data_IF_867268061993
#
_entry.id   IF_867268061993
#
_cell.length_a   1.000
_cell.length_b   1.000
_cell.length_c   1.000
_cell.angle_alpha   90.00
_cell.angle_beta   90.00
_cell.angle_gamma   90.00
#
_symmetry.space_group_name_H-M   'P 1'
#
loop_
_entity.id
_entity.type
_entity.pdbx_description
1 polymer ?
#
# COMPACT_ATOMS: atom_id res chain seq x y z
N UNK A 1 0.39 -5.19 -7.21
CA UNK A 1 1.97 -5.17 -7.80
C UNK A 1 3.38 -5.00 -6.46
N UNK A 2 2.92 -3.87 -5.26
CA UNK A 2 3.84 -3.66 -4.61
C UNK A 2 5.01 -4.64 -3.96
N UNK A 3 3.92 -5.65 -3.84
CA UNK A 3 5.08 -7.18 -3.05
C UNK A 3 6.13 -7.58 -4.56
N UNK A 4 5.06 -7.53 -5.60
CA UNK A 4 5.97 -8.29 -6.94
C UNK A 4 7.30 -7.66 -7.06
N UNK A 5 7.78 -6.49 -7.36
CA UNK A 5 9.13 -6.39 -7.41
C UNK A 5 9.94 -6.08 -6.18
N UNK A 6 9.88 -6.43 -5.16
CA UNK A 6 10.86 -6.39 -4.63
C UNK A 6 11.08 -8.22 -4.34
N UNK A 7 10.05 -8.82 -4.16
CA UNK A 7 9.92 -10.12 -4.38
C UNK A 7 10.50 -10.71 -5.35
N UNK A 8 10.69 -10.46 -6.33
CA UNK A 8 11.15 -10.56 -8.10
C UNK A 8 12.71 -10.43 -8.40
N UNK A 9 13.03 -8.74 -7.72
CA UNK A 9 14.35 -8.25 -7.70
C UNK A 9 15.24 -9.12 -6.82
N UNK A 10 14.48 -9.72 -5.31
CA UNK A 10 15.37 -10.75 -4.89
C UNK A 10 16.05 -11.93 -5.35
N UNK A 11 14.78 -12.72 -5.42
CA UNK A 11 14.97 -14.42 -6.44
C UNK A 11 15.92 -14.07 -8.13
N UNK A 12 15.27 -12.59 -8.82
CA UNK A 12 16.43 -12.70 -9.72
C UNK A 12 17.87 -12.78 -9.37
N UNK A 13 18.16 -11.48 -8.47
CA UNK A 13 19.48 -11.25 -7.56
C UNK A 13 20.10 -12.13 -7.19
N UNK A 14 19.35 -13.81 -6.50
CA UNK A 14 19.90 -14.59 -6.01
C UNK A 14 19.95 -15.95 -7.52
N UNK A 15 19.88 -15.09 -8.57
CA UNK A 15 20.34 -16.09 -10.03
C UNK A 15 18.54 -17.15 -10.04
N UNK A 16 17.70 -17.00 -9.71
CA UNK A 16 16.93 -17.46 -9.99
C UNK A 16 15.40 -17.01 -10.68
N UNK A 17 16.09 -16.13 -11.66
CA UNK A 17 15.26 -15.73 -13.40
C UNK A 17 14.11 -16.53 -13.40
N UNK A 18 14.09 -17.98 -13.83
CA UNK A 18 13.17 -18.27 -14.95
C UNK A 18 11.77 -18.49 -13.82
N UNK A 19 11.61 -18.78 -12.67
CA UNK A 19 10.66 -19.10 -11.82
C UNK A 19 9.57 -17.51 -11.52
N UNK A 20 10.14 -16.66 -11.47
CA UNK A 20 9.68 -15.30 -11.50
C UNK A 20 8.99 -14.81 -12.54
N UNK A 21 9.96 -15.34 -13.37
CA UNK A 21 9.28 -14.86 -15.19
C UNK A 21 7.95 -15.65 -15.02
N UNK A 22 7.91 -17.37 -14.85
CA UNK A 22 6.69 -18.13 -15.37
C UNK A 22 5.57 -17.98 -14.74
N UNK A 23 5.68 -17.53 -13.14
CA UNK A 23 4.89 -16.79 -12.21
C UNK A 23 4.00 -15.26 -13.23
N UNK A 24 4.91 -14.30 -13.33
CA UNK A 24 4.47 -13.75 -14.08
C UNK A 24 3.43 -13.69 -15.76
N UNK A 25 4.00 -14.82 -15.78
CA UNK A 25 3.43 -14.53 -17.83
C UNK A 25 2.50 -15.65 -17.01
N UNK A 26 1.91 -16.52 -15.92
CA UNK A 26 1.12 -17.54 -15.83
C UNK A 26 -0.21 -16.08 -14.62
N UNK A 27 0.19 -14.89 -14.44
CA UNK A 27 -0.87 -14.12 -14.00
C UNK A 27 -1.27 -13.32 -14.95
N UNK A 28 -0.18 -13.00 -16.16
CA UNK A 28 -1.12 -12.46 -17.12
C UNK A 28 -2.17 -13.06 -17.86
N UNK A 29 -1.89 -15.11 -17.90
CA UNK A 29 -2.93 -15.67 -18.53
C UNK A 29 -4.34 -15.35 -17.53
N UNK A 30 -3.98 -15.72 -16.16
CA UNK A 30 -4.86 -15.15 -15.41
C UNK A 30 -5.51 -14.08 -15.80
N UNK A 31 -5.08 -13.15 -15.78
CA UNK A 31 -5.84 -12.23 -16.14
C UNK A 31 -6.63 -12.30 -17.38
N UNK A 32 -5.90 -12.99 -18.54
CA UNK A 32 -6.75 -12.59 -20.23
C UNK A 32 -7.83 -13.68 -19.44
N UNK A 33 -8.02 -14.69 -18.92
CA UNK A 33 -9.26 -15.65 -18.78
C UNK A 33 -10.26 -15.06 -17.97
N UNK A 34 -9.81 -13.93 -16.74
CA UNK A 34 -10.62 -13.45 -15.93
C UNK A 34 -11.31 -12.23 -16.43
N UNK A 35 -10.43 -11.76 -17.55
CA UNK A 35 -11.32 -10.43 -18.40
C UNK A 35 -12.61 -10.80 -18.90
N UNK A 36 -12.33 -12.30 -19.53
CA UNK A 36 -13.86 -12.84 -21.12
C UNK A 36 -15.00 -12.70 -20.25
N UNK A 37 -14.91 -13.35 -18.66
CA UNK A 37 -16.43 -12.96 -17.77
C UNK A 37 -16.84 -11.55 -17.47
N UNK A 38 -15.51 -11.06 -16.22
CA UNK A 38 -15.45 -9.56 -15.76
C UNK A 38 -15.83 -8.62 -16.34
N UNK A 39 -15.89 -8.70 -17.76
CA UNK A 39 -15.35 -7.15 -18.37
C UNK A 39 -16.78 -7.10 -19.03
N UNK A 40 -17.07 -8.08 -19.70
CA UNK A 40 -18.94 -7.93 -19.97
C UNK A 40 -19.77 -7.45 -18.94
N UNK A 41 -19.71 -8.14 -17.53
CA UNK A 41 -20.60 -7.44 -16.28
C UNK A 41 -19.88 -6.30 -15.88
N UNK A 42 -18.93 -6.22 -15.64
CA UNK A 42 -18.55 -4.74 -15.45
C UNK A 42 -17.59 -3.94 -15.70
N UNK A 43 -17.69 -3.61 -17.43
CA UNK A 43 -17.17 -3.04 -18.50
C UNK A 43 -15.30 -2.84 -17.74
N UNK A 44 -15.12 -1.45 -17.65
CA UNK A 44 -13.75 -1.22 -17.20
C UNK A 44 -13.36 -1.55 -15.75
N UNK A 45 -14.46 -1.65 -14.84
CA UNK A 45 -14.28 -1.92 -13.29
C UNK A 45 -13.76 -3.34 -13.32
N UNK A 46 -14.65 -4.38 -14.22
CA UNK A 46 -14.74 -5.72 -14.45
C UNK A 46 -12.69 -6.00 -14.40
N UNK A 47 -12.32 -5.39 -15.70
CA UNK A 47 -10.72 -4.92 -16.04
C UNK A 47 -9.82 -5.19 -15.20
N UNK A 48 -10.50 -3.96 -14.46
CA UNK A 48 -8.90 -3.73 -12.93
C UNK A 48 -9.26 -4.59 -11.65
N UNK A 49 -10.36 -5.38 -11.49
CA UNK A 49 -10.50 -6.43 -11.04
C UNK A 49 -9.47 -7.70 -11.17
N UNK A 50 -10.07 -8.21 -13.01
CA UNK A 50 -9.03 -9.38 -13.48
C UNK A 50 -7.47 -8.63 -13.23
N UNK A 51 -7.39 -7.86 -13.25
CA UNK A 51 -5.80 -7.24 -13.14
C UNK A 51 -5.60 -7.72 -11.82
N UNK A 52 -6.43 -7.18 -10.76
CA UNK A 52 -5.65 -7.49 -9.27
C UNK A 52 -6.18 -9.30 -9.04
N UNK A 53 -6.88 -9.96 -9.52
CA UNK A 53 -6.75 -11.37 -9.36
C UNK A 53 -5.67 -11.59 -9.48
N UNK A 54 -4.91 -11.07 -11.33
CA UNK A 54 -4.05 -11.68 -11.65
C UNK A 54 -2.34 -11.57 -10.73
N UNK A 55 -2.67 -9.76 -10.25
CA UNK A 55 -1.15 -9.54 -8.93
C UNK A 55 -1.68 -10.49 -8.08
N UNK A 56 -2.99 -10.96 -7.35
CA UNK A 56 -3.19 -11.54 -5.77
C UNK A 56 -2.29 -12.90 -6.74
N UNK A 57 -2.62 -13.84 -7.41
CA UNK A 57 -1.73 -14.71 -8.27
C UNK A 57 -0.05 -15.04 -8.61
N UNK A 58 0.18 -13.93 -8.52
CA UNK A 58 1.56 -13.66 -9.14
C UNK A 58 2.07 -13.87 -7.60
N UNK A 59 1.70 -12.86 -6.56
CA UNK A 59 2.02 -12.14 -5.32
C UNK A 59 2.28 -13.65 -4.36
N UNK A 60 0.85 -14.19 -4.60
CA UNK A 60 1.08 -15.49 -3.78
C UNK A 60 1.90 -16.71 -4.14
N UNK A 61 2.03 -16.55 -5.82
CA UNK A 61 2.73 -18.00 -5.99
C UNK A 61 4.61 -17.25 -5.69
N UNK A 62 4.95 -16.31 -5.64
CA UNK A 62 6.24 -15.36 -5.31
C UNK A 62 6.46 -15.88 -4.11
N UNK A 63 5.11 -15.02 -3.34
CA UNK A 63 5.84 -15.97 -1.76
C UNK A 63 5.62 -17.37 -1.37
N UNK A 64 4.95 -17.78 -2.06
CA UNK A 64 5.20 -19.51 -1.61
C UNK A 64 6.30 -19.77 -2.28
N UNK A 65 6.88 -19.30 -3.54
CA UNK A 65 8.09 -20.10 -3.69
C UNK A 65 9.37 -19.39 -2.80
N UNK A 66 9.22 -17.91 -2.82
CA UNK A 66 10.22 -17.36 -1.49
C UNK A 66 10.38 -17.67 -0.26
N UNK A 67 9.30 -18.42 0.31
CA UNK A 67 9.02 -19.31 1.47
C UNK A 67 10.06 -20.27 1.21
N UNK A 68 9.94 -20.93 0.64
CA UNK A 68 10.57 -22.58 -0.19
C UNK A 68 11.70 -22.01 0.24
N UNK A 69 12.33 -21.14 -0.50
CA UNK A 69 14.47 -20.90 -0.99
C UNK A 69 14.83 -20.61 0.37
N UNK A 70 13.91 -19.70 1.43
CA UNK A 70 14.38 -18.98 2.57
C UNK A 70 13.42 -19.21 3.90
N UNK A 71 13.78 -20.43 4.24
CA UNK A 71 13.24 -20.44 5.76
C UNK A 71 12.93 -19.08 6.58
N UNK A 72 12.90 -18.51 6.24
CA UNK A 72 12.61 -16.74 7.53
C UNK A 72 11.19 -16.68 7.67
N UNK A 73 11.41 -15.84 9.55
CA UNK A 73 9.39 -15.71 9.90
C UNK A 73 9.22 -13.99 8.71
N UNK A 74 8.38 -13.88 8.35
CA UNK A 74 7.67 -12.42 8.18
C UNK A 74 7.66 -11.76 9.37
N UNK A 75 7.52 -10.17 9.13
CA UNK A 75 7.04 -9.86 10.13
C UNK A 75 6.15 -10.10 10.97
N UNK A 76 6.74 -9.66 12.30
CA UNK A 76 6.03 -10.18 13.61
C UNK A 76 4.27 -9.87 13.70
N UNK A 77 3.27 -10.60 13.91
CA UNK A 77 1.45 -10.20 14.12
C UNK A 77 1.11 -8.80 14.41
N UNK A 78 2.35 -8.61 15.51
CA UNK A 78 2.33 -6.60 15.90
C UNK A 78 2.19 -6.10 14.63
N UNK A 79 3.38 -5.99 13.90
CA UNK A 79 3.58 -5.32 12.77
C UNK A 79 2.41 -5.17 11.71
N UNK A 80 1.85 -6.48 11.14
CA UNK A 80 0.52 -6.18 10.65
C UNK A 80 -0.75 -5.42 11.26
N UNK A 81 -0.66 -5.78 12.95
CA UNK A 81 -1.98 -5.60 13.71
C UNK A 81 -2.10 -3.88 13.55
N UNK A 82 -1.16 -2.91 13.66
CA UNK A 82 -1.03 -1.58 13.87
C UNK A 82 -1.02 -1.03 12.45
N UNK A 83 -0.65 -1.76 11.25
CA UNK A 83 -0.84 -1.21 9.81
C UNK A 83 -1.97 -1.17 9.74
N UNK A 84 -2.87 -2.41 9.96
CA UNK A 84 -4.28 -2.46 10.05
C UNK A 84 -5.00 -1.04 10.65
N UNK A 85 -4.82 -0.82 11.77
CA UNK A 85 -4.82 0.15 12.79
C UNK A 85 -4.70 1.53 12.03
N UNK A 86 -3.64 1.83 11.73
CA UNK A 86 -3.18 3.25 10.89
C UNK A 86 -4.40 3.22 9.50
N UNK A 87 -4.27 1.93 8.37
CA UNK A 87 -4.78 2.49 7.68
C UNK A 87 -6.36 2.87 8.16
N UNK A 88 -7.33 2.06 8.90
CA UNK A 88 -8.35 2.33 9.02
C UNK A 88 -8.29 3.73 10.08
N UNK A 89 -7.53 4.31 10.67
CA UNK A 89 -7.92 5.72 11.13
C UNK A 89 -7.54 6.38 10.28
N UNK A 90 -6.80 6.34 8.77
CA UNK A 90 -6.53 7.27 7.93
C UNK A 90 -7.97 6.98 6.78
N UNK A 91 -8.56 5.74 6.64
CA UNK A 91 -10.00 5.92 6.31
C UNK A 91 -11.11 6.93 7.04
N UNK A 92 -10.95 6.65 8.29
CA UNK A 92 -11.81 7.20 9.38
C UNK A 92 -11.81 9.19 9.45
N UNK A 93 -10.47 9.07 8.88
CA UNK A 93 -10.41 10.60 8.75
C UNK A 93 -10.56 11.53 7.46
N UNK A 94 -10.15 10.38 6.25
CA UNK A 94 -10.21 10.80 5.09
C UNK A 94 -11.90 10.58 4.16
N UNK A 95 -12.27 9.96 4.39
CA UNK A 95 -14.19 9.98 4.72
C UNK A 95 -15.10 10.79 5.06
N UNK A 96 -14.83 11.44 6.10
CA UNK A 96 -15.88 12.71 6.41
C UNK A 96 -14.84 13.75 5.93
N UNK A 97 -13.60 13.95 5.64
CA UNK A 97 -12.86 15.10 4.81
C UNK A 97 -13.64 15.44 3.22
N UNK A 98 -13.59 14.22 2.61
CA UNK A 98 -14.48 13.84 1.30
C UNK A 98 -16.07 14.84 1.57
N UNK A 99 -16.68 14.48 2.46
CA UNK A 99 -18.19 14.56 2.77
C UNK A 99 -17.78 16.47 2.79
N UNK A 100 -16.96 16.47 3.58
CA UNK A 100 -16.99 18.16 4.16
C UNK A 100 -16.31 19.49 2.98
N UNK A 101 -15.42 18.41 2.75
CA UNK A 101 -14.84 19.20 1.68
C UNK A 101 -15.61 19.70 0.32
N UNK A 102 -16.52 18.60 -0.43
CA UNK A 102 -17.50 18.42 -1.41
C UNK A 102 -18.79 19.30 -1.06
N UNK A 103 -18.88 18.87 0.19
CA UNK A 103 -20.15 19.67 0.14
C UNK A 103 -20.10 21.38 1.46
N UNK A 104 -19.24 21.73 1.81
CA UNK A 104 -18.90 23.37 2.07
C UNK A 104 -17.85 24.29 1.92
N UNK A 105 -16.37 23.24 1.33
CA UNK A 105 -15.39 24.32 0.61
C UNK A 105 -15.31 25.05 -0.55
N UNK A 106 -15.68 23.46 -1.36
CA UNK A 106 -15.01 23.85 -2.55
C UNK A 106 -16.63 23.54 -3.82
N UNK A 107 -17.91 23.84 -3.33
CA UNK A 107 -19.45 23.92 -3.91
C UNK A 107 -19.07 24.72 -5.37
N UNK A 108 -18.57 25.63 -4.73
CA UNK A 108 -18.36 26.92 -5.51
C UNK A 108 -17.26 27.11 -6.71
N UNK A 109 -16.19 26.22 -6.94
CA UNK A 109 -15.49 26.09 -7.70
C UNK A 109 -16.04 24.81 -8.93
N UNK A 110 -15.13 25.11 -10.15
CA UNK A 110 -14.57 24.53 -11.10
C UNK A 110 -14.91 22.67 -10.66
N UNK A 111 -16.02 21.83 -10.88
CA UNK A 111 -15.76 20.56 -10.70
C UNK A 111 -14.54 19.95 -10.65
N UNK A 112 -13.73 19.93 -11.80
CA UNK A 112 -12.36 19.84 -11.99
C UNK A 112 -11.45 19.87 -10.77
N UNK A 113 -11.40 21.57 -11.00
CA UNK A 113 -10.75 22.07 -9.74
C UNK A 113 -11.14 21.63 -8.50
N UNK A 114 -11.80 21.94 -8.25
CA UNK A 114 -12.52 21.34 -6.70
C UNK A 114 -12.03 19.62 -6.44
N UNK A 115 -12.58 18.47 -7.38
CA UNK A 115 -11.87 17.73 -7.20
C UNK A 115 -10.22 17.63 -7.04
N UNK A 116 -9.47 17.77 -7.78
CA UNK A 116 -8.26 17.78 -7.96
C UNK A 116 -7.52 18.47 -6.03
N UNK A 117 -8.23 19.70 -5.77
CA UNK A 117 -7.98 20.29 -4.35
C UNK A 117 -8.71 19.26 -3.16
N UNK A 118 -9.55 18.71 -3.71
CA UNK A 118 -10.07 17.74 -2.47
C UNK A 118 -9.49 16.56 -2.07
N UNK A 119 -8.77 16.13 -3.62
CA UNK A 119 -7.78 14.44 -3.87
C UNK A 119 -6.73 15.23 -3.04
N UNK A 120 -5.84 16.22 -3.21
CA UNK A 120 -4.69 16.64 -2.96
C UNK A 120 -4.60 16.90 -1.10
N UNK A 121 -5.69 17.83 -0.59
CA UNK A 121 -5.76 17.73 0.46
C UNK A 121 -6.12 16.69 1.21
N UNK A 122 -7.08 15.18 0.88
CA UNK A 122 -7.24 14.29 1.77
C UNK A 122 -6.18 13.25 1.29
N UNK A 123 -5.33 13.23 -0.06
CA UNK A 123 -3.72 12.58 0.22
C UNK A 123 -2.86 13.03 1.67
N UNK A 124 -2.67 14.30 1.51
CA UNK A 124 -1.84 14.92 2.52
C UNK A 124 -2.58 14.50 4.04
N UNK A 125 -3.73 14.50 3.88
CA UNK A 125 -4.34 14.68 5.80
C UNK A 125 -4.76 12.86 6.08
N UNK A 126 -4.49 12.03 5.09
CA UNK A 126 -4.23 10.50 5.24
C UNK A 126 -3.41 10.14 5.20
N UNK A 127 -2.04 10.28 4.49
CA UNK A 127 -0.94 10.74 4.47
C UNK A 127 -0.11 10.79 5.99
N UNK A 128 -0.66 12.02 6.39
CA UNK A 128 0.05 12.92 8.14
C UNK A 128 -0.69 11.82 9.23
N UNK A 129 -2.16 11.19 9.09
CA UNK A 129 -2.73 10.34 10.45
C UNK A 129 -1.83 9.09 10.23
N UNK A 130 -1.43 8.90 8.81
CA UNK A 130 -1.26 7.11 8.95
C UNK A 130 0.22 7.57 9.44
N UNK A 131 1.32 8.52 9.01
CA UNK A 131 2.61 8.53 9.57
C UNK A 131 2.67 8.35 10.70
N UNK A 132 1.49 9.32 11.47
CA UNK A 132 1.62 9.36 12.80
C UNK A 132 1.26 8.16 13.57
N UNK A 133 0.28 7.48 13.42
CA UNK A 133 -0.34 6.43 13.92
C UNK A 133 1.26 5.62 13.93
N UNK A 134 1.86 5.48 13.04
CA UNK A 134 3.07 4.71 12.99
C UNK A 134 3.97 4.52 13.73
N UNK A 135 4.26 6.32 13.30
CA UNK A 135 5.55 6.61 14.56
C UNK A 135 5.12 6.76 15.97
N UNK A 136 4.02 6.43 16.38
CA UNK A 136 3.63 6.57 17.77
C UNK A 136 3.46 4.65 18.24
N UNK A 137 3.23 3.99 17.61
CA UNK A 137 3.01 2.92 17.57
C UNK A 137 4.81 1.98 17.75
N UNK A 138 5.58 2.82 17.29
CA UNK A 138 6.99 2.04 18.01
C UNK A 138 7.45 0.79 17.13
N UNK A 139 6.80 0.67 15.93
CA UNK A 139 6.93 -0.59 15.15
C UNK A 139 8.39 -0.94 14.31
N UNK A 140 8.32 0.61 14.00
CA UNK A 140 9.77 0.64 12.93
C UNK A 140 10.88 0.82 13.97
N UNK A 141 11.93 0.78 13.92
CA UNK A 141 13.36 1.16 14.53
C UNK A 141 13.79 2.40 14.32
N UNK A 142 14.54 3.56 15.36
CA UNK A 142 14.72 4.50 15.09
C UNK A 142 15.68 4.78 13.49
N UNK A 143 16.51 3.49 13.32
CA UNK A 143 17.29 2.86 11.88
C UNK A 143 16.50 2.94 10.88
N UNK A 144 15.22 2.28 11.18
CA UNK A 144 14.73 1.83 9.68
C UNK A 144 13.97 3.44 9.20
N UNK A 145 13.69 4.20 10.27
CA UNK A 145 13.19 5.41 9.39
C UNK A 145 14.25 5.87 8.61
N UNK A 146 15.36 5.95 9.14
CA UNK A 146 16.58 6.42 8.14
C UNK A 146 16.66 5.87 6.46
N UNK A 147 15.78 5.53 6.40
CA UNK A 147 15.52 4.33 4.83
C UNK A 147 14.34 5.05 4.24
N UNK A 148 13.65 5.98 4.62
CA UNK A 148 12.52 6.50 4.34
C UNK A 148 13.32 7.76 3.49
N UNK A 149 12.35 8.63 2.40
CA UNK A 149 12.50 10.00 2.33
C UNK A 149 12.45 10.77 3.62
N UNK A 150 13.18 12.10 3.98
CA UNK A 150 12.91 13.09 5.08
C UNK A 150 13.03 11.70 6.28
N UNK A 151 13.63 10.74 6.50
CA UNK A 151 13.85 9.86 7.88
C UNK A 151 14.62 10.69 8.97
N UNK A 152 15.44 11.37 8.58
CA UNK A 152 15.96 12.49 9.65
C UNK A 152 15.40 13.20 10.69
N UNK A 153 14.39 13.87 9.52
CA UNK A 153 12.87 14.78 10.26
C UNK A 153 12.03 14.09 11.25
N UNK A 154 11.81 12.67 10.59
CA UNK A 154 10.86 11.93 11.33
C UNK A 154 11.30 11.18 12.20
N UNK A 155 12.64 10.85 12.76
CA UNK A 155 12.57 10.10 13.29
C UNK A 155 12.73 11.32 14.68
N UNK A 156 13.44 12.64 14.73
CA UNK A 156 13.38 13.62 15.80
C UNK A 156 12.48 13.83 16.46
N UNK A 157 10.68 13.53 15.54
CA UNK A 157 9.90 13.89 15.99
C UNK A 157 9.24 12.74 16.80
N UNK A 158 9.89 11.35 16.31
CA UNK A 158 9.10 10.33 16.98
C UNK A 158 10.02 10.39 18.44
N UNK A 159 11.10 10.81 18.56
CA UNK A 159 11.69 10.92 19.64
C UNK A 159 10.95 12.09 20.89
N UNK A 160 10.83 13.21 20.24
CA UNK A 160 10.18 14.38 20.65
C UNK A 160 9.13 13.55 21.26
N UNK A 161 8.08 13.34 19.96
CA UNK A 161 6.79 12.48 21.30
C UNK A 161 7.10 11.81 22.44
N UNK A 162 7.88 10.77 21.92
CA UNK A 162 8.21 10.22 23.09
C UNK A 162 9.09 10.85 24.55
N UNK A 163 9.59 11.85 24.14
CA UNK A 163 10.23 12.13 25.90
C UNK A 163 9.56 12.91 26.76
N UNK A 164 8.08 13.35 26.13
CA UNK A 164 7.03 13.47 26.82
C UNK A 164 6.08 12.42 27.99
N UNK A 165 6.40 11.03 27.85
CA UNK A 165 6.21 10.28 28.33
C UNK A 165 7.09 9.30 29.37
N UNK A 166 8.31 10.20 29.74
CA UNK A 166 9.21 9.67 31.13
C UNK A 166 8.98 10.54 31.92
#
# INVERSE_FOLDING_TARGET
LSLILPLTAMLQGAGRVKVPTLLLIGGLVIKIIANQPLVPVWDVAGAAIAGNIGFVAITVGLLLYFKKIWRIRLAPARFYGWVIVASVCMIAVVLPWMIVADGFLFDKLPNRVGATLIALTSVAAGASIFLFVIMKSRIMAEKEWFLLPFGKRLATLQLQLNKSRK
#
